data_IF_649765454188
#
_entry.id   IF_649765454188
#
_cell.length_a   1.000
_cell.length_b   1.000
_cell.length_c   1.000
_cell.angle_alpha   90.00
_cell.angle_beta   90.00
_cell.angle_gamma   90.00
#
_symmetry.space_group_name_H-M   'P 1'
#
loop_
_entity.id
_entity.type
_entity.pdbx_description
1 polymer ?
#
# COMPACT_ATOMS: atom_id res chain seq x y z
N UNK A 1 -19.51 3.47 3.47
CA UNK A 1 -20.11 2.30 3.81
C UNK A 1 -21.80 2.28 3.39
N UNK A 2 -21.99 1.73 2.95
CA UNK A 2 -23.71 1.71 2.23
C UNK A 2 -24.53 0.80 3.25
N UNK A 3 -23.86 0.12 3.92
CA UNK A 3 -24.78 -0.85 5.02
C UNK A 3 -23.62 -1.36 5.86
N UNK A 4 -24.21 -2.19 6.94
CA UNK A 4 -23.85 -3.35 7.89
C UNK A 4 -25.25 -4.22 8.13
N UNK A 5 -24.97 -5.27 8.42
CA UNK A 5 -25.64 -6.57 8.68
C UNK A 5 -24.70 -7.23 9.25
N UNK A 6 -25.84 -8.78 9.75
CA UNK A 6 -25.56 -9.80 10.42
C UNK A 6 -26.05 -11.06 9.32
N UNK A 7 -25.27 -11.75 8.86
CA UNK A 7 -26.15 -13.40 8.45
C UNK A 7 -25.71 -14.74 9.81
N UNK A 8 -27.15 -15.23 9.84
CA UNK A 8 -26.64 -16.58 10.40
C UNK A 8 -26.44 -17.48 9.39
N UNK A 9 -25.23 -18.27 9.61
CA UNK A 9 -24.65 -19.18 9.16
C UNK A 9 -25.08 -20.63 9.72
N UNK A 10 -24.25 -21.48 9.24
CA UNK A 10 -23.83 -23.08 9.77
C UNK A 10 -22.76 -23.10 10.58
N UNK A 11 -21.92 -22.18 10.19
CA UNK A 11 -20.57 -21.45 11.19
C UNK A 11 -20.70 -20.93 12.16
N UNK A 12 -21.76 -20.04 12.47
CA UNK A 12 -22.12 -19.39 13.71
C UNK A 12 -23.31 -17.92 12.85
N UNK A 13 -22.51 -17.19 13.58
CA UNK A 13 -22.97 -15.30 13.04
C UNK A 13 -22.03 -14.94 12.52
N UNK A 14 -22.29 -13.91 11.20
CA UNK A 14 -21.36 -13.57 10.32
C UNK A 14 -21.52 -12.07 10.19
N UNK A 15 -20.73 -11.10 10.56
CA UNK A 15 -21.02 -9.66 10.32
C UNK A 15 -20.42 -9.21 8.86
N UNK A 16 -21.22 -8.59 8.39
CA UNK A 16 -21.32 -8.02 6.56
C UNK A 16 -21.33 -6.58 6.74
N UNK A 17 -20.45 -6.25 5.81
CA UNK A 17 -20.15 -4.71 5.18
C UNK A 17 -20.48 -4.72 3.65
N UNK A 18 -21.58 -4.13 3.65
CA UNK A 18 -21.68 -3.48 2.18
C UNK A 18 -21.02 -2.55 1.69
N UNK A 19 -19.86 -2.20 1.02
CA UNK A 19 -19.16 -1.45 0.34
C UNK A 19 -19.75 -0.97 -1.18
N UNK A 20 -19.21 0.44 -1.13
CA UNK A 20 -19.29 0.61 -2.90
C UNK A 20 -18.00 -0.30 -3.54
N UNK A 21 -19.03 -0.81 -4.97
CA UNK A 21 -17.79 -1.59 -5.53
C UNK A 21 -16.90 -0.60 -5.92
N UNK A 22 -15.74 -1.43 -6.07
CA UNK A 22 -14.10 -0.96 -6.83
C UNK A 22 -14.12 -1.89 -7.49
N UNK A 23 -12.87 -1.62 -8.18
CA UNK A 23 -11.86 -2.40 -9.24
C UNK A 23 -10.96 -2.90 -8.74
N UNK A 24 -9.44 -3.56 -9.50
CA UNK A 24 -8.81 -4.36 -9.06
C UNK A 24 -7.63 -3.40 -8.39
N UNK A 25 -7.24 -4.20 -7.66
CA UNK A 25 -6.07 -3.49 -6.26
C UNK A 25 -4.95 -2.78 -7.56
N UNK A 26 -4.25 -2.01 -7.37
CA UNK A 26 -2.99 -1.44 -7.71
C UNK A 26 -1.90 -2.44 -8.05
N UNK A 27 -1.31 -3.62 -6.83
CA UNK A 27 -0.42 -4.52 -7.19
C UNK A 27 -1.14 -5.12 -8.45
N UNK A 28 -2.35 -6.17 -7.80
CA UNK A 28 -2.36 -6.86 -8.67
C UNK A 28 -2.59 -5.83 -10.46
N UNK A 29 -3.14 -5.02 -10.98
CA UNK A 29 -2.88 -3.97 -12.31
C UNK A 29 -1.53 -3.87 -12.75
N UNK A 30 -0.54 -3.71 -11.81
CA UNK A 30 0.79 -3.72 -12.30
C UNK A 30 1.62 -5.12 -12.77
N UNK A 31 1.46 -6.14 -11.57
CA UNK A 31 1.87 -7.59 -11.97
C UNK A 31 1.33 -8.22 -13.27
N UNK A 32 -0.26 -8.13 -13.51
CA UNK A 32 -0.80 -8.26 -14.32
C UNK A 32 -0.95 -7.81 -15.44
N UNK A 33 -0.75 -6.61 -16.04
CA UNK A 33 -1.26 -5.64 -16.91
C UNK A 33 -0.19 -4.56 -17.40
N UNK A 34 0.99 -4.62 -16.34
CA UNK A 34 1.94 -3.88 -16.93
C UNK A 34 3.37 -4.77 -17.60
N UNK A 35 4.15 -4.20 -18.51
CA UNK A 35 5.10 -5.01 -18.94
C UNK A 35 6.43 -4.55 -17.95
N UNK A 36 6.38 -3.60 -17.83
CA UNK A 36 7.39 -3.13 -17.13
C UNK A 36 7.37 -3.10 -15.30
N UNK A 37 6.55 -3.80 -14.81
CA UNK A 37 6.18 -4.10 -13.27
C UNK A 37 6.33 -2.60 -12.76
N UNK A 38 5.75 -1.57 -13.25
CA UNK A 38 5.95 -0.25 -12.95
C UNK A 38 4.58 0.59 -13.76
N UNK A 39 4.32 1.47 -12.94
CA UNK A 39 3.14 2.62 -13.42
C UNK A 39 3.87 3.64 -14.21
N UNK A 40 3.14 3.79 -15.32
CA UNK A 40 3.26 4.81 -15.97
C UNK A 40 3.36 6.36 -14.96
N UNK A 41 4.63 7.51 -15.63
CA UNK A 41 4.98 8.38 -14.94
C UNK A 41 3.60 9.19 -14.16
N UNK A 42 3.22 9.46 -15.23
CA UNK A 42 1.93 10.05 -14.83
C UNK A 42 0.81 9.47 -14.35
N UNK A 43 0.48 8.50 -14.12
CA UNK A 43 -0.25 7.43 -13.04
C UNK A 43 0.31 7.43 -11.80
N UNK A 44 1.42 7.05 -11.49
CA UNK A 44 2.29 7.32 -10.71
C UNK A 44 2.01 8.43 -9.64
N UNK A 45 2.70 9.64 -10.19
CA UNK A 45 2.42 11.10 -9.46
C UNK A 45 0.83 11.28 -9.50
N UNK A 46 -0.21 10.65 -9.89
CA UNK A 46 -1.47 10.88 -10.07
C UNK A 46 -1.84 10.05 -8.07
N UNK A 47 -1.39 8.73 -8.32
CA UNK A 47 -2.19 7.92 -7.18
C UNK A 47 -1.08 8.39 -6.36
N UNK A 48 -0.12 8.90 -6.20
CA UNK A 48 0.64 9.96 -5.07
C UNK A 48 0.14 10.97 -4.36
N UNK A 49 -0.79 11.46 -5.69
CA UNK A 49 -1.98 13.19 -5.35
C UNK A 49 -2.58 12.33 -4.30
N UNK A 50 -3.51 11.50 -5.05
CA UNK A 50 -4.73 11.13 -4.64
C UNK A 50 -4.53 10.04 -2.96
N UNK A 51 -3.50 9.54 -2.65
CA UNK A 51 -3.26 8.55 -1.94
C UNK A 51 -3.00 9.73 -0.22
N UNK A 52 -1.98 10.84 -0.49
CA UNK A 52 -1.50 12.06 -0.09
C UNK A 52 -3.20 12.61 0.48
N UNK A 53 -4.13 12.85 -0.89
CA UNK A 53 -5.74 13.66 -0.47
C UNK A 53 -6.59 12.38 0.64
N UNK A 54 -6.53 11.53 0.19
CA UNK A 54 -7.13 10.50 1.46
C UNK A 54 -6.75 10.80 2.87
N UNK A 55 -5.18 10.22 2.96
CA UNK A 55 -4.63 10.39 4.09
C UNK A 55 -4.81 11.76 4.75
N UNK A 56 -4.84 12.96 4.10
CA UNK A 56 -5.23 14.30 4.31
C UNK A 56 -7.17 14.24 5.20
N UNK A 57 -7.69 13.62 4.18
CA UNK A 57 -8.76 13.46 4.45
C UNK A 57 -8.88 12.83 6.26
N UNK A 58 -8.52 11.45 6.23
CA UNK A 58 -8.09 10.51 7.42
C UNK A 58 -7.67 11.23 8.62
N UNK A 59 -6.52 11.53 8.46
CA UNK A 59 -5.93 12.77 9.09
C UNK A 59 -6.30 13.56 9.87
N UNK A 60 -7.29 14.48 9.62
CA UNK A 60 -8.37 15.32 10.00
C UNK A 60 -9.35 14.61 10.60
N UNK A 61 -9.03 13.64 10.39
CA UNK A 61 -10.57 12.87 11.79
C UNK A 61 -9.76 12.03 12.19
N UNK A 62 -8.33 12.60 12.85
CA UNK A 62 -7.68 11.28 13.97
C UNK A 62 -7.90 9.87 13.65
N UNK A 63 -7.70 9.53 12.33
CA UNK A 63 -7.48 8.15 12.16
C UNK A 63 -6.30 7.86 11.67
N UNK A 64 -5.30 6.87 12.05
CA UNK A 64 -4.49 6.22 11.04
C UNK A 64 -5.15 4.33 10.38
N UNK A 65 -4.77 4.52 9.16
CA UNK A 65 -4.79 3.36 8.68
C UNK A 65 -4.22 2.24 9.01
N UNK A 66 -3.16 2.01 9.14
CA UNK A 66 -1.87 1.23 9.53
C UNK A 66 -1.75 0.63 8.37
N UNK A 67 -1.93 0.39 7.70
CA UNK A 67 -1.44 -0.67 6.27
C UNK A 67 -1.43 0.03 5.07
N UNK A 68 -0.82 0.40 4.82
CA UNK A 68 -0.84 1.17 3.24
C UNK A 68 0.38 0.58 2.87
N UNK A 69 0.05 0.30 1.51
CA UNK A 69 0.25 -0.67 0.24
C UNK A 69 -0.29 -0.35 -0.97
N UNK A 70 0.15 -0.74 -2.31
CA UNK A 70 -0.22 -0.79 -3.27
C UNK A 70 -1.89 -1.93 -3.30
N UNK A 71 -1.76 -3.50 -2.04
CA UNK A 71 -2.92 -3.94 -2.29
C UNK A 71 -4.03 -3.55 -1.63
N UNK A 72 -3.92 -2.16 -1.05
CA UNK A 72 -5.03 -1.65 -0.11
C UNK A 72 -5.53 0.31 -0.95
N UNK A 73 -5.06 -0.22 -2.74
CA UNK A 73 -5.49 0.42 -2.92
C UNK A 73 -6.11 0.16 -4.21
N UNK A 74 -7.26 0.74 -4.71
CA UNK A 74 -8.37 -0.12 -5.35
C UNK A 74 -8.87 1.31 -6.71
N UNK A 75 -8.34 0.86 -7.66
CA UNK A 75 -9.16 1.79 -8.89
C UNK A 75 -10.35 1.84 -8.89
N UNK A 76 -10.92 3.02 -8.90
CA UNK A 76 -12.75 3.24 -9.02
C UNK A 76 -12.88 2.62 -10.47
N UNK A 77 -13.97 2.16 -10.58
CA UNK A 77 -14.81 1.58 -12.09
C UNK A 77 -15.65 2.98 -12.47
N UNK A 78 -15.74 3.38 -13.47
CA UNK A 78 -16.55 4.69 -14.01
C UNK A 78 -18.07 3.95 -14.32
N UNK A 79 -18.74 4.08 -13.96
CA UNK A 79 -20.24 4.32 -13.89
C UNK A 79 -20.40 2.67 -13.49
N UNK A 80 -20.05 1.82 -12.95
CA UNK A 80 -20.07 0.56 -12.49
C UNK A 80 -21.37 0.45 -11.99
N UNK A 81 -21.31 1.17 -10.46
CA UNK A 81 -22.88 1.38 -9.57
C UNK A 81 -24.41 1.74 -10.50
N UNK A 82 -23.47 2.31 -11.77
CA UNK A 82 -25.05 2.55 -12.82
C UNK A 82 -25.55 1.29 -13.63
N UNK A 83 -24.40 0.28 -13.63
CA UNK A 83 -25.42 -0.70 -14.48
C UNK A 83 -26.39 -1.79 -14.29
N UNK A 84 -26.71 -2.19 -15.29
CA UNK A 84 -27.79 -3.01 -14.80
C UNK A 84 -27.29 -4.12 -14.48
N UNK A 85 -27.49 -5.40 -13.92
CA UNK A 85 -27.50 -6.75 -13.40
C UNK A 85 -26.24 -7.39 -14.91
N UNK A 86 -27.44 -7.39 -15.90
CA UNK A 86 -27.31 -7.49 -17.62
C UNK A 86 -26.22 -7.09 -17.88
N UNK A 87 -25.99 -6.30 -18.15
CA UNK A 87 -24.44 -4.72 -18.74
C UNK A 87 -23.23 -5.26 -17.55
N UNK A 88 -23.44 -5.78 -16.13
CA UNK A 88 -22.85 -5.79 -15.67
C UNK A 88 -22.00 -7.10 -16.00
N UNK A 89 -23.03 -8.34 -15.95
CA UNK A 89 -22.32 -9.28 -16.44
C UNK A 89 -21.71 -9.52 -17.54
N UNK A 90 -22.03 -8.56 -18.49
CA UNK A 90 -21.50 -8.52 -20.01
C UNK A 90 -20.28 -8.01 -19.94
N UNK A 91 -20.05 -6.71 -19.16
CA UNK A 91 -18.79 -6.45 -19.14
C UNK A 91 -18.00 -7.32 -17.97
N UNK A 92 -17.91 -7.70 -16.86
CA UNK A 92 -16.98 -8.48 -16.10
C UNK A 92 -17.27 -10.17 -16.53
N UNK A 93 -18.41 -10.72 -17.49
CA UNK A 93 -18.47 -12.28 -17.57
C UNK A 93 -19.49 -12.94 -16.33
N UNK A 94 -20.19 -14.07 -16.73
CA UNK A 94 -21.13 -14.61 -15.90
C UNK A 94 -19.42 -15.33 -14.33
N UNK A 95 -20.03 -15.54 -13.17
CA UNK A 95 -19.46 -15.52 -12.56
C UNK A 95 -19.20 -17.21 -12.75
N UNK A 96 -17.62 -17.43 -12.36
CA UNK A 96 -16.78 -18.87 -13.10
C UNK A 96 -17.40 -19.61 -11.54
N UNK A 97 -17.89 -20.63 -11.43
CA UNK A 97 -18.48 -21.18 -10.15
C UNK A 97 -17.49 -22.86 -10.27
N UNK A 98 -17.10 -23.39 -9.16
CA UNK A 98 -16.80 -24.74 -8.92
C UNK A 98 -17.74 -25.23 -7.81
N UNK A 99 -18.03 -26.50 -7.88
CA UNK A 99 -18.35 -27.56 -6.54
C UNK A 99 -17.45 -27.78 -5.87
N UNK A 100 -17.86 -27.78 -4.51
CA UNK A 100 -16.78 -28.63 -3.38
C UNK A 100 -17.11 -29.94 -3.34
N UNK A 101 -16.34 -30.67 -3.28
CA UNK A 101 -16.43 -32.36 -3.05
C UNK A 101 -15.61 -33.12 -2.15
N UNK A 102 -16.48 -33.23 -1.62
CA UNK A 102 -15.85 -34.32 -0.66
C UNK A 102 -14.94 -35.89 -1.58
N UNK A 103 -14.07 -36.74 -0.43
CA UNK A 103 -13.75 -37.76 -0.96
C UNK A 103 -14.84 -38.45 -1.68
N UNK A 104 -14.12 -39.18 -3.00
CA UNK A 104 -14.98 -39.86 -3.81
C UNK A 104 -16.85 -39.34 -4.74
N UNK A 105 -16.40 -37.95 -4.55
CA UNK A 105 -17.64 -36.81 -5.09
C UNK A 105 -18.77 -36.84 -4.31
N UNK A 106 -18.62 -36.82 -2.86
CA UNK A 106 -19.69 -37.09 -1.44
C UNK A 106 -19.93 -35.79 -1.36
N UNK A 107 -21.32 -34.91 -1.13
CA UNK A 107 -21.65 -33.97 -0.94
C UNK A 107 -20.86 -32.96 0.75
N UNK A 108 -20.38 -31.94 0.46
CA UNK A 108 -19.39 -31.33 1.74
C UNK A 108 -20.54 -31.49 2.76
N UNK A 109 -19.92 -31.64 4.21
CA UNK A 109 -19.84 -31.18 5.32
C UNK A 109 -21.47 -29.74 5.07
N UNK A 110 -21.94 -29.11 5.72
CA UNK A 110 -23.15 -28.57 6.25
C UNK A 110 -21.81 -27.32 6.43
N UNK A 111 -21.13 -27.09 7.10
CA UNK A 111 -20.14 -26.41 7.64
C UNK A 111 -19.32 -26.00 6.15
N UNK A 112 -18.97 -26.14 4.97
CA UNK A 112 -18.09 -25.93 3.78
C UNK A 112 -19.51 -25.29 2.85
N UNK A 113 -19.53 -24.46 2.31
CA UNK A 113 -20.13 -23.93 1.04
C UNK A 113 -19.93 -25.06 -0.12
N UNK A 114 -20.98 -25.20 -0.66
CA UNK A 114 -21.30 -26.06 -2.03
C UNK A 114 -20.78 -26.01 -2.53
N UNK A 115 -20.40 -24.19 -3.15
CA UNK A 115 -20.04 -23.79 -4.29
C UNK A 115 -18.61 -22.69 -3.88
N UNK A 116 -17.38 -22.40 -5.03
CA UNK A 116 -17.17 -21.19 -4.33
C UNK A 116 -17.05 -20.84 -5.92
N UNK A 117 -16.96 -19.78 -5.64
CA UNK A 117 -16.84 -18.63 -6.91
C UNK A 117 -15.58 -17.94 -7.79
N UNK A 118 -14.40 -18.12 -8.49
CA UNK A 118 -13.36 -17.80 -8.56
C UNK A 118 -13.32 -16.20 -8.75
N UNK A 119 -12.62 -15.65 -8.22
CA UNK A 119 -12.68 -14.13 -8.13
C UNK A 119 -12.38 -13.33 -9.50
N UNK A 120 -13.12 -12.39 -10.41
CA UNK A 120 -13.26 -11.47 -11.24
C UNK A 120 -12.20 -11.28 -11.51
N UNK A 121 -11.47 -11.39 -12.49
CA UNK A 121 -10.23 -10.69 -13.44
C UNK A 121 -10.66 -9.89 -14.65
N UNK A 122 -10.27 -8.63 -14.62
CA UNK A 122 -10.08 -7.62 -15.15
C UNK A 122 -9.44 -8.26 -16.64
N UNK A 123 -9.95 -7.78 -17.88
CA UNK A 123 -9.38 -8.04 -19.14
C UNK A 123 -8.50 -6.81 -19.55
N UNK A 124 -7.18 -7.21 -19.66
CA UNK A 124 -6.21 -6.17 -19.97
C UNK A 124 -7.15 -5.03 -20.81
N UNK A 125 -7.65 -5.01 -21.59
CA UNK A 125 -8.62 -3.80 -22.79
C UNK A 125 -8.86 -3.05 -21.63
N UNK A 126 -10.14 -3.54 -20.53
CA UNK A 126 -10.68 -2.67 -19.26
C UNK A 126 -9.77 -2.07 -18.54
N UNK A 127 -8.86 -2.97 -18.29
CA UNK A 127 -7.50 -2.46 -17.48
C UNK A 127 -7.21 -0.39 -18.23
N UNK A 128 -6.81 -1.01 -19.15
CA UNK A 128 -6.29 0.50 -20.51
C UNK A 128 -7.39 1.34 -20.27
N UNK A 129 -8.31 1.10 -20.28
CA UNK A 129 -9.99 1.95 -20.15
C UNK A 129 -10.13 2.91 -18.65
N UNK A 130 -9.85 1.99 -17.41
CA UNK A 130 -9.79 2.68 -16.93
C UNK A 130 -8.07 3.31 -16.32
N UNK A 131 -7.18 2.59 -17.11
CA UNK A 131 -6.01 3.62 -16.52
C UNK A 131 -6.33 4.82 -17.34
N UNK A 132 -6.92 5.55 -18.20
CA UNK A 132 -6.91 6.01 -19.34
C UNK A 132 -7.36 7.58 -18.77
N UNK A 133 -8.31 7.42 -17.63
CA UNK A 133 -8.86 8.48 -16.48
C UNK A 133 -9.09 7.65 -15.18
N UNK A 134 -7.42 7.65 -14.38
CA UNK A 134 -7.67 6.78 -13.40
C UNK A 134 -7.52 7.41 -12.08
N UNK A 135 -8.37 6.96 -11.20
CA UNK A 135 -8.81 7.19 -10.17
C UNK A 135 -8.68 5.77 -8.76
N UNK A 136 -7.83 6.33 -7.43
CA UNK A 136 -7.99 5.35 -6.59
C UNK A 136 -8.81 5.24 -5.27
N UNK A 137 -8.84 4.46 -4.49
CA UNK A 137 -9.37 4.61 -2.99
C UNK A 137 -8.86 3.89 -2.34
N UNK A 138 -8.58 4.33 -1.09
CA UNK A 138 -8.15 3.14 -0.45
C UNK A 138 -8.80 2.60 0.31
N UNK A 139 -8.67 1.23 0.49
CA UNK A 139 -9.52 0.35 0.86
C UNK A 139 -9.24 -0.49 1.88
N UNK A 140 -9.74 -1.03 2.48
CA UNK A 140 -9.18 -2.29 3.52
C UNK A 140 -8.96 -1.68 5.50
N UNK A 141 -9.77 -1.04 5.76
CA UNK A 141 -9.84 -0.15 7.23
C UNK A 141 -9.34 -1.38 8.33
N UNK A 142 -9.44 -2.65 8.36
CA UNK A 142 -9.41 -3.65 8.92
C UNK A 142 -8.03 -3.52 9.97
N UNK A 143 -7.08 -3.04 10.16
CA UNK A 143 -5.82 -2.42 10.52
C UNK A 143 -5.95 -1.01 11.14
N UNK A 144 -7.13 -0.10 10.67
CA UNK A 144 -7.56 0.89 10.79
C UNK A 144 -7.41 1.37 12.68
N UNK A 145 -7.13 2.66 13.41
CA UNK A 145 -7.50 3.21 14.76
C UNK A 145 -7.72 4.50 14.55
N UNK A 146 -8.45 4.42 16.30
CA UNK A 146 -8.53 5.92 16.19
C UNK A 146 -7.86 6.51 16.94
N UNK A 147 -7.44 7.57 17.25
CA UNK A 147 -6.90 8.36 18.67
C UNK A 147 -6.43 7.85 19.89
N UNK A 148 -8.30 7.10 20.59
CA UNK A 148 -8.68 7.26 21.64
C UNK A 148 -8.61 5.37 21.99
N UNK A 149 -8.04 4.83 20.77
CA UNK A 149 -7.88 3.08 20.73
C UNK A 149 -6.71 2.69 20.10
N UNK A 150 -4.98 3.23 20.58
CA UNK A 150 -4.05 3.20 19.59
C UNK A 150 -3.83 1.72 19.92
N UNK A 151 -3.81 0.77 18.89
CA UNK A 151 -2.97 -0.42 19.50
C UNK A 151 -1.56 -0.54 19.47
N UNK A 152 -0.77 -1.71 20.40
CA UNK A 152 0.38 -1.49 20.74
C UNK A 152 0.94 -2.08 19.90
N UNK A 153 0.60 -2.59 18.59
CA UNK A 153 1.36 -2.64 17.26
C UNK A 153 0.34 -2.88 15.72
N UNK A 154 0.69 -2.72 14.92
CA UNK A 154 0.44 -2.92 13.52
C UNK A 154 0.74 -4.16 13.03
N UNK A 155 0.45 -4.55 12.30
CA UNK A 155 0.25 -6.16 11.23
C UNK A 155 1.34 -5.43 9.98
N UNK A 156 1.50 -4.12 9.67
CA UNK A 156 2.23 -4.07 8.71
C UNK A 156 3.09 -4.82 8.04
N UNK A 157 3.62 -4.91 6.50
CA UNK A 157 4.76 -5.65 6.64
C UNK A 157 5.55 -5.11 6.77
N UNK A 158 6.79 -5.76 7.03
CA UNK A 158 7.94 -5.54 7.52
C UNK A 158 8.73 -4.26 6.48
N UNK A 159 8.83 -4.69 5.34
CA UNK A 159 9.34 -3.81 4.14
C UNK A 159 9.22 -2.45 4.25
N UNK A 160 7.76 -2.12 4.86
CA UNK A 160 6.69 -0.71 4.18
C UNK A 160 6.49 -0.39 5.91
N UNK A 161 6.54 -0.97 6.74
CA UNK A 161 6.92 -0.79 8.29
C UNK A 161 7.45 0.80 9.19
N UNK A 162 6.73 1.20 9.18
CA UNK A 162 7.31 2.82 10.28
C UNK A 162 8.26 2.29 11.36
N UNK A 163 9.82 3.25 11.41
CA UNK A 163 10.25 2.88 12.15
C UNK A 163 9.44 3.08 14.05
N UNK A 164 8.98 3.63 14.25
CA UNK A 164 7.95 4.03 15.39
C UNK A 164 7.84 2.45 16.36
N UNK A 165 6.95 1.14 14.63
CA UNK A 165 6.17 0.19 15.30
C UNK A 165 7.18 -0.27 15.51
N UNK A 166 8.62 -0.61 14.88
CA UNK A 166 9.77 -1.64 15.02
C UNK A 166 10.60 -1.00 16.55
N UNK A 167 10.46 0.41 17.08
CA UNK A 167 11.25 0.49 18.35
C UNK A 167 10.22 0.22 19.64
N UNK A 168 8.50 0.50 19.05
CA UNK A 168 8.18 0.29 20.16
C UNK A 168 7.46 1.41 20.77
N UNK A 169 7.54 2.46 20.16
CA UNK A 169 7.23 3.20 19.90
C UNK A 169 5.58 4.27 20.30
N UNK A 170 5.23 4.95 21.00
CA UNK A 170 3.75 5.33 20.67
C UNK A 170 3.44 5.69 19.39
N UNK A 171 2.55 5.50 18.64
CA UNK A 171 1.92 5.41 17.34
C UNK A 171 0.90 6.20 17.30
N UNK A 172 0.69 7.47 16.00
CA UNK A 172 -0.14 7.70 15.85
C UNK A 172 -0.80 7.81 14.10
N UNK A 173 -1.19 8.35 13.88
CA UNK A 173 -1.71 8.46 12.10
C UNK A 173 -0.59 8.61 10.97
N UNK A 174 0.64 8.73 11.68
CA UNK A 174 1.89 9.62 10.62
C UNK A 174 2.69 8.31 10.26
N UNK A 175 2.62 7.17 10.95
CA UNK A 175 2.59 5.39 10.78
C UNK A 175 2.13 5.56 9.43
N UNK A 176 1.28 5.97 8.55
CA UNK A 176 0.53 5.99 7.36
C UNK A 176 1.34 6.76 6.43
N UNK A 177 2.09 7.85 6.99
CA UNK A 177 2.78 9.21 6.12
C UNK A 177 4.63 7.90 5.58
N UNK A 178 4.70 7.29 6.99
CA UNK A 178 6.15 6.73 6.54
C UNK A 178 5.73 5.58 5.42
N UNK A 179 4.99 4.85 5.62
CA UNK A 179 4.50 3.85 4.85
C UNK A 179 3.77 4.58 3.28
N UNK A 180 3.53 5.83 3.11
CA UNK A 180 3.23 6.20 1.78
C UNK A 180 4.97 6.88 1.08
N UNK A 181 5.50 7.24 2.02
CA UNK A 181 7.11 7.67 1.62
C UNK A 181 7.38 6.12 0.85
N UNK A 182 7.42 5.09 1.18
CA UNK A 182 7.42 3.64 0.87
C UNK A 182 6.60 3.53 -0.81
N UNK A 183 5.77 3.81 -0.27
CA UNK A 183 4.62 3.53 -1.38
C UNK A 183 4.98 4.46 -2.83
N UNK A 184 5.02 5.95 -2.29
CA UNK A 184 5.33 6.45 -3.50
C UNK A 184 6.89 5.88 -4.28
N UNK A 185 7.78 5.43 -2.85
CA UNK A 185 8.94 4.74 -4.20
C UNK A 185 8.50 3.94 -4.95
N UNK A 186 7.59 2.79 -4.73
CA UNK A 186 7.24 1.88 -5.32
C UNK A 186 6.31 2.12 -6.45
N UNK A 187 5.24 3.11 -6.29
CA UNK A 187 5.02 3.70 -7.56
C UNK A 187 5.58 3.92 -8.63
N UNK A 188 7.35 4.50 -8.16
CA UNK A 188 7.67 5.11 -8.92
C UNK A 188 8.46 4.19 -9.79
N UNK A 189 9.15 3.20 -9.14
CA UNK A 189 10.58 2.03 -9.46
C UNK A 189 9.83 0.49 -9.71
N UNK A 190 8.52 0.04 -8.92
CA UNK A 190 7.99 -1.04 -9.29
C UNK A 190 8.51 -1.83 -8.21
N UNK A 191 9.15 -1.20 -6.82
CA UNK A 191 9.72 -2.22 -6.01
C UNK A 191 9.68 -1.33 -4.84
N UNK A 192 9.76 -1.85 -3.43
CA UNK A 192 9.50 -1.24 -2.19
C UNK A 192 11.29 -0.62 -2.42
N UNK A 193 11.73 0.43 -1.34
CA UNK A 193 12.60 1.36 -0.82
C UNK A 193 13.87 -0.08 -0.25
N UNK A 194 13.44 -1.10 0.38
CA UNK A 194 13.90 -1.69 1.62
C UNK A 194 14.02 -3.14 0.52
N UNK A 195 15.28 -3.82 1.06
CA UNK A 195 15.49 -4.75 0.34
C UNK A 195 15.20 -5.93 1.53
N UNK A 196 14.03 -6.94 0.71
CA UNK A 196 13.44 -8.09 1.17
C UNK A 196 13.87 -9.29 1.60
N UNK A 197 15.31 -9.74 1.22
CA UNK A 197 15.79 -10.91 0.99
C UNK A 197 16.59 -10.99 2.96
N UNK A 198 16.17 -11.85 3.31
CA UNK A 198 16.72 -12.23 4.67
C UNK A 198 16.30 -11.11 5.49
N UNK A 199 14.77 -10.32 5.52
CA UNK A 199 14.71 -8.90 5.97
C UNK A 199 14.60 -9.35 7.33
N UNK A 200 15.43 -9.01 8.32
CA UNK A 200 15.04 -8.95 10.49
C UNK A 200 14.71 -7.22 10.53
N UNK A 201 14.16 -6.89 11.82
CA UNK A 201 14.00 -5.91 12.09
C UNK A 201 15.63 -4.80 12.33
N UNK A 202 16.49 -5.64 12.68
CA UNK A 202 17.89 -4.87 12.88
C UNK A 202 18.40 -4.53 11.48
N UNK A 203 18.36 -5.24 10.47
CA UNK A 203 18.77 -5.27 9.15
C UNK A 203 17.67 -4.18 8.31
N UNK A 204 16.31 -4.48 8.61
CA UNK A 204 15.74 -2.85 8.39
C UNK A 204 15.99 -1.64 8.54
N UNK A 205 16.06 -1.44 9.91
CA UNK A 205 16.89 -0.12 10.54
C UNK A 205 18.27 0.09 10.29
N UNK A 206 18.71 -1.16 9.65
CA UNK A 206 20.51 -0.78 9.04
C UNK A 206 20.40 0.60 7.85
N UNK A 207 19.31 -0.21 7.43
CA UNK A 207 18.81 0.31 5.49
C UNK A 207 18.28 1.40 5.81
N UNK A 208 17.22 1.66 6.57
CA UNK A 208 16.33 3.06 6.98
C UNK A 208 17.64 4.04 7.24
N UNK A 209 18.08 3.92 8.11
CA UNK A 209 19.56 4.88 8.69
C UNK A 209 20.39 5.12 7.13
N UNK A 210 20.74 4.02 6.49
CA UNK A 210 21.46 4.58 5.29
C UNK A 210 20.60 5.12 3.96
N UNK A 211 19.91 5.04 3.89
CA UNK A 211 19.04 5.43 2.97
C UNK A 211 18.39 6.83 3.23
N UNK A 212 18.09 7.10 4.62
CA UNK A 212 17.36 8.16 5.21
C UNK A 212 18.65 9.51 5.77
N UNK A 213 19.02 10.49 5.08
CA UNK A 213 19.82 11.14 6.02
C UNK A 213 18.83 12.27 7.35
N UNK A 214 18.52 11.27 8.17
CA UNK A 214 18.23 11.46 9.44
C UNK A 214 18.84 11.01 10.60
N UNK A 215 18.85 11.37 11.59
CA UNK A 215 19.52 11.33 13.13
C UNK A 215 18.43 10.42 13.77
N UNK A 216 18.23 9.02 14.33
CA UNK A 216 17.64 8.49 15.53
C UNK A 216 17.07 8.99 16.53
N UNK A 217 15.71 9.41 16.84
CA UNK A 217 15.78 10.01 18.15
C UNK A 217 16.39 9.42 18.99
N UNK A 218 16.69 10.37 20.49
CA UNK A 218 17.52 9.73 21.59
C UNK A 218 17.05 8.31 22.18
N UNK A 219 15.23 8.48 21.95
CA UNK A 219 15.15 7.44 23.03
C UNK A 219 15.06 6.13 22.29
N UNK A 220 15.31 6.32 20.84
CA UNK A 220 15.37 4.42 20.27
C UNK A 220 16.94 4.65 19.90
N UNK A 221 18.04 5.34 20.53
CA UNK A 221 19.73 4.99 20.19
C UNK A 221 20.01 3.88 21.08
N UNK A 222 19.13 3.84 22.37
CA UNK A 222 19.33 2.55 23.37
C UNK A 222 19.13 1.36 22.97
N UNK A 223 18.13 1.13 22.45
CA UNK A 223 17.58 0.22 21.71
C UNK A 223 18.27 -0.57 20.22
N UNK A 224 18.55 0.35 19.47
CA UNK A 224 19.52 0.57 18.14
C UNK A 224 20.80 -0.37 18.80
N UNK A 225 21.17 0.38 19.63
CA UNK A 225 22.80 -0.25 19.96
C UNK A 225 22.23 -1.81 20.58
N UNK A 226 21.54 -2.12 21.26
CA UNK A 226 20.62 -3.58 21.68
C UNK A 226 20.63 -4.46 20.13
N UNK A 227 20.08 -3.64 19.60
CA UNK A 227 19.75 -4.68 18.31
C UNK A 227 20.98 -5.02 17.42
N UNK A 228 22.10 -4.20 17.13
CA UNK A 228 22.98 -3.93 16.31
C UNK A 228 24.01 -5.47 16.92
N UNK A 229 24.10 -5.85 17.67
CA UNK A 229 25.07 -7.08 18.34
C UNK A 229 26.78 -6.54 17.90
N UNK A 230 27.50 -7.26 17.35
CA UNK A 230 29.00 -6.97 16.95
C UNK A 230 28.81 -5.98 15.33
N UNK A 231 29.46 -4.90 15.67
CA UNK A 231 29.72 -4.02 14.64
C UNK A 231 29.47 -4.27 12.76
N UNK A 232 28.66 -4.27 12.34
CA UNK A 232 28.67 -4.47 10.98
C UNK A 232 29.40 -3.34 10.26
N UNK A 233 30.70 -2.99 9.37
CA UNK A 233 30.95 -2.58 9.01
C UNK A 233 30.24 -1.35 8.22
N UNK A 234 30.19 -0.21 8.62
CA UNK A 234 28.98 0.47 7.78
C UNK A 234 29.12 0.44 5.90
N UNK A 235 28.24 0.32 5.36
CA UNK A 235 28.56 0.09 3.81
C UNK A 235 27.99 1.52 3.36
N UNK A 236 28.65 1.92 2.50
CA UNK A 236 29.07 3.34 1.65
C UNK A 236 27.30 3.06 1.32
N UNK A 237 25.66 2.96 2.13
CA UNK A 237 24.72 2.70 1.56
C UNK A 237 24.46 4.37 0.79
N UNK A 238 23.77 4.35 -0.26
CA UNK A 238 23.36 4.75 -1.49
C UNK A 238 21.76 5.55 -0.74
N UNK A 239 22.42 7.46 -0.87
CA UNK A 239 21.16 8.09 0.06
C UNK A 239 19.84 8.14 -1.20
N UNK A 240 18.71 8.25 -0.38
CA UNK A 240 17.33 8.16 -1.07
C UNK A 240 17.09 8.27 -2.33
N UNK A 241 17.74 9.39 -2.58
CA UNK A 241 18.06 10.24 -4.03
C UNK A 241 18.91 9.33 -5.13
N UNK A 242 19.86 9.15 -4.73
CA UNK A 242 21.17 7.87 -5.77
C UNK A 242 20.30 6.58 -5.70
N UNK A 243 19.93 6.29 -4.47
CA UNK A 243 18.78 5.46 -4.44
C UNK A 243 17.89 4.90 -5.53
N UNK A 244 16.71 6.06 -5.89
CA UNK A 244 15.84 6.20 -6.62
C UNK A 244 16.47 6.64 -7.88
N UNK A 245 17.18 7.44 -7.68
CA UNK A 245 17.70 7.19 -9.48
C UNK A 245 17.83 6.25 -9.85
N UNK A 246 19.35 5.18 -9.30
CA UNK A 246 19.93 4.13 -9.71
C UNK A 246 18.65 3.04 -10.23
N UNK A 247 17.56 2.80 -9.08
CA UNK A 247 16.87 2.15 -9.73
C UNK A 247 15.64 2.21 -10.33
N UNK A 248 15.36 3.58 -10.96
CA UNK A 248 14.74 4.22 -12.00
C UNK A 248 15.41 3.90 -13.17
N UNK A 249 16.77 4.16 -13.54
CA UNK A 249 17.29 4.11 -14.27
C UNK A 249 18.14 3.37 -15.08
N UNK A 250 18.50 2.16 -13.99
CA UNK A 250 19.29 1.41 -14.25
C UNK A 250 18.30 0.11 -15.07
N UNK A 251 16.77 0.07 -14.81
CA UNK A 251 16.03 -0.46 -15.94
C UNK A 251 16.27 -0.32 -16.91
N UNK A 252 16.18 -1.92 -17.57
CA UNK A 252 16.09 -1.65 -19.57
C UNK A 252 14.50 -0.81 -19.91
N UNK A 253 13.88 -0.19 -19.12
CA UNK A 253 13.23 0.64 -19.16
C UNK A 253 13.31 1.95 -19.61
N UNK A 254 11.81 2.60 -20.72
CA UNK A 254 12.07 3.70 -21.47
C UNK A 254 12.00 4.29 -20.30
N UNK A 255 13.13 5.66 -19.57
CA UNK A 255 12.45 6.57 -18.65
C UNK A 255 11.09 7.61 -19.00
N UNK A 256 10.59 7.70 -17.96
CA UNK A 256 9.32 8.73 -18.26
C UNK A 256 9.39 9.81 -18.30
N UNK A 257 9.85 9.69 -16.18
CA UNK A 257 10.70 10.83 -15.46
C UNK A 257 11.63 11.34 -16.10
N UNK A 258 11.90 12.77 -15.62
CA UNK A 258 13.14 12.87 -16.10
C UNK A 258 14.30 13.02 -14.73
N UNK A 259 15.58 13.09 -14.77
CA UNK A 259 16.42 13.41 -13.68
C UNK A 259 15.76 13.64 -12.35
N UNK A 260 15.17 15.29 -12.87
CA UNK A 260 14.91 16.48 -11.45
C UNK A 260 13.60 15.95 -11.18
N UNK A 261 12.75 15.56 -12.30
CA UNK A 261 11.46 14.62 -11.21
C UNK A 261 11.33 13.67 -10.20
N UNK A 262 12.49 12.69 -10.37
CA UNK A 262 12.78 11.69 -9.66
C UNK A 262 13.91 12.57 -8.41
N UNK A 263 14.70 13.44 -8.43
CA UNK A 263 15.14 14.29 -7.67
C UNK A 263 14.00 14.81 -6.83
N UNK A 264 13.15 15.78 -7.21
CA UNK A 264 11.81 16.05 -6.97
C UNK A 264 10.92 15.22 -5.39
N UNK A 265 10.88 13.87 -6.55
CA UNK A 265 10.33 12.86 -5.50
C UNK A 265 11.42 12.12 -4.28
N UNK A 266 11.79 12.19 -4.94
CA UNK A 266 13.43 11.66 -3.40
C UNK A 266 12.97 12.75 -2.28
N UNK A 267 12.96 14.27 -2.42
CA UNK A 267 12.65 15.67 -1.33
C UNK A 267 11.63 15.38 -0.63
N UNK A 268 10.81 14.36 -1.57
CA UNK A 268 9.24 14.83 -1.01
C UNK A 268 9.39 13.10 -0.26
N UNK A 269 9.50 12.54 -0.37
CA UNK A 269 9.86 11.01 0.22
C UNK A 269 10.58 10.92 1.29
N UNK A 270 11.53 11.96 1.52
CA UNK A 270 12.29 12.19 2.64
C UNK A 270 11.51 12.52 3.70
N UNK A 271 10.75 13.64 3.00
CA UNK A 271 9.93 14.34 4.11
C UNK A 271 8.72 13.89 5.03
N UNK A 272 8.41 12.77 4.07
CA UNK A 272 7.37 11.54 4.50
C UNK A 272 8.00 10.62 5.62
N UNK A 273 9.24 10.34 5.34
CA UNK A 273 10.13 9.63 6.22
C UNK A 273 11.32 9.91 6.60
N UNK A 274 10.87 10.95 7.55
CA UNK A 274 11.74 11.55 8.36
C UNK A 274 11.34 10.42 9.72
N UNK A 275 12.63 9.65 10.69
CA UNK A 275 12.11 8.95 12.04
C UNK A 275 11.60 9.61 12.66
N UNK A 276 11.71 10.68 13.44
CA UNK A 276 10.82 11.70 14.28
C UNK A 276 9.74 12.04 13.55
N UNK A 277 8.34 10.99 14.65
CA UNK A 277 7.30 11.23 13.71
C UNK A 277 6.77 12.47 13.20
N UNK A 278 6.87 13.24 14.49
CA UNK A 278 6.48 14.92 14.82
C UNK A 278 6.94 15.29 13.47
N UNK A 279 7.96 15.43 12.70
CA UNK A 279 9.05 16.30 12.07
C UNK A 279 8.36 15.44 10.59
N UNK A 280 7.47 14.81 10.40
CA UNK A 280 7.22 14.34 8.69
C UNK A 280 6.33 15.46 8.79
N UNK A 281 6.63 15.49 6.85
CA UNK A 281 5.73 16.70 6.70
C UNK A 281 4.05 16.06 6.71
N UNK A 282 3.26 17.00 7.06
CA UNK A 282 1.49 16.95 6.18
C UNK A 282 1.49 16.29 5.16
N UNK A 283 0.38 15.49 4.71
CA UNK A 283 -0.03 15.35 3.59
C UNK A 283 -0.51 16.66 2.60
N UNK A 284 -0.59 17.81 3.32
CA UNK A 284 -0.95 18.97 2.59
C UNK A 284 0.20 19.84 2.34
N UNK A 285 1.46 19.97 2.75
CA UNK A 285 2.47 20.70 2.86
C UNK A 285 3.17 19.82 1.56
N UNK A 286 2.96 18.37 1.60
CA UNK A 286 3.70 17.57 0.43
C UNK A 286 2.83 18.21 -0.90
N UNK A 287 1.50 18.09 -0.55
CA UNK A 287 0.55 18.29 -2.06
C UNK A 287 0.68 19.70 -2.48
N UNK A 288 1.38 20.89 -1.85
CA UNK A 288 1.77 22.06 -2.42
C UNK A 288 2.94 21.80 -3.10
N UNK A 289 4.13 21.12 -3.21
CA UNK A 289 5.13 21.00 -3.84
C UNK A 289 4.79 20.90 -5.79
N UNK A 290 5.73 21.41 -6.37
CA UNK A 290 5.78 21.21 -7.80
C UNK A 290 5.88 20.26 -8.67
N UNK A 291 5.80 18.98 -8.26
CA UNK A 291 6.21 17.85 -8.34
C UNK A 291 4.32 17.18 -8.34
N UNK A 292 3.45 18.03 -8.07
CA UNK A 292 1.90 17.43 -8.28
C UNK A 292 1.40 18.44 -9.20
#
# INVERSE_FOLDING_TARGET
MLDHFTIAGPNGSHDCLALELVGPNVADVVERHLKDSRLPSNVARLFSKQILQGLDFLSSSDIGHGDIHTRNLALTIPDLHSLSEKDFMAKLGEPDEGLVLGPDDAPPPKSLPARIVRPASFGHREVQRILAKPSIKIIDFGEAFLRDDIPSTLNTPLPVRAPEIVFGDKLDHRVDLWSTGCLIFELITGQPPFDIIMLTPPILVEQMIELIDDELPSRWQAKWQAMQGTPTQPDDGLKLHSWLEEVYFDTDKKPEFTKNDVKRAAELIARLMRFEPSLRASPNEILAESWF
#
